data_IF_978942243983
#
_entry.id   IF_978942243983
#
_cell.length_a   1.000
_cell.length_b   1.000
_cell.length_c   1.000
_cell.angle_alpha   90.00
_cell.angle_beta   90.00
_cell.angle_gamma   90.00
#
_symmetry.space_group_name_H-M   'P 1'
#
loop_
_entity.id
_entity.type
_entity.pdbx_description
1 polymer ?
#
# COMPACT_ATOMS: atom_id res chain seq x y z
N UNK A 1 -1.13 17.12 24.05
CA UNK A 1 -2.23 16.52 24.99
C UNK A 1 -1.86 15.57 25.89
N UNK A 2 -2.60 15.88 27.11
CA UNK A 2 -1.71 14.58 28.24
C UNK A 2 -3.49 13.76 28.00
N UNK A 3 -2.94 12.33 28.08
CA UNK A 3 -3.94 11.31 28.44
C UNK A 3 -3.89 10.85 29.04
N UNK A 4 -4.73 9.82 29.87
CA UNK A 4 -4.03 8.82 31.08
C UNK A 4 -5.01 7.49 30.34
N UNK A 5 -4.37 6.30 30.75
CA UNK A 5 -5.40 4.95 29.81
C UNK A 5 -4.78 4.41 31.06
N UNK A 6 -5.70 3.32 30.80
CA UNK A 6 -5.36 1.88 31.50
C UNK A 6 -4.24 0.72 30.35
N UNK A 7 -4.06 0.20 30.54
CA UNK A 7 -3.32 -1.02 30.26
C UNK A 7 -2.81 -1.53 30.80
N UNK A 8 -2.67 -3.04 29.92
CA UNK A 8 -2.65 -4.34 30.79
C UNK A 8 -0.76 -4.25 30.79
N UNK A 9 -0.15 -5.00 32.05
CA UNK A 9 0.73 -5.26 32.51
C UNK A 9 1.78 -6.10 31.52
N UNK A 10 1.61 -7.03 30.45
CA UNK A 10 1.72 -8.13 30.05
C UNK A 10 2.02 -6.85 28.83
N UNK A 11 1.17 -6.25 28.14
CA UNK A 11 1.05 -5.25 26.49
C UNK A 11 1.76 -3.69 27.05
N UNK A 12 2.06 -3.57 28.03
CA UNK A 12 3.18 -2.68 28.34
C UNK A 12 4.78 -3.07 28.40
N UNK A 13 4.93 -4.25 28.56
CA UNK A 13 5.87 -4.67 28.50
C UNK A 13 6.65 -5.22 27.00
N UNK A 14 5.91 -5.51 26.37
CA UNK A 14 5.84 -5.72 25.07
C UNK A 14 6.54 -4.83 24.28
N UNK A 15 5.05 -3.70 24.32
CA UNK A 15 5.27 -2.01 23.96
C UNK A 15 6.66 -1.92 23.80
N UNK A 16 6.99 -1.65 25.57
CA UNK A 16 8.37 -1.02 25.48
C UNK A 16 9.51 -1.78 25.07
N UNK A 17 9.32 -3.26 25.21
CA UNK A 17 10.50 -3.93 24.18
C UNK A 17 10.81 -3.55 22.94
N UNK A 18 9.19 -3.48 22.06
CA UNK A 18 9.29 -2.75 21.03
C UNK A 18 9.80 -1.86 20.29
N UNK A 19 9.34 -0.92 21.37
CA UNK A 19 9.94 0.71 21.52
C UNK A 19 11.43 0.39 21.20
N UNK A 20 12.35 -0.24 22.29
CA UNK A 20 13.69 -0.12 22.76
C UNK A 20 14.52 -0.70 21.58
N UNK A 21 13.59 -1.51 21.15
CA UNK A 21 14.01 -2.69 19.51
C UNK A 21 14.41 -1.88 18.29
N UNK A 22 13.17 -0.77 18.33
CA UNK A 22 12.87 0.57 17.25
C UNK A 22 13.46 1.75 17.42
N UNK A 23 13.86 1.86 18.45
CA UNK A 23 14.48 2.84 18.49
C UNK A 23 13.85 4.21 18.86
N UNK A 24 12.43 4.03 19.00
CA UNK A 24 11.55 5.25 19.40
C UNK A 24 10.84 5.34 20.93
N UNK A 25 10.55 6.12 21.29
CA UNK A 25 9.88 6.69 22.21
C UNK A 25 8.48 5.36 22.53
N UNK A 26 8.12 5.09 23.65
CA UNK A 26 6.75 4.46 23.63
C UNK A 26 5.59 4.87 23.59
N UNK A 27 6.00 6.39 23.64
CA UNK A 27 4.55 7.28 23.05
C UNK A 27 4.43 7.20 21.68
N UNK A 28 5.77 7.66 20.93
CA UNK A 28 5.26 7.94 19.58
C UNK A 28 5.03 6.43 18.81
N UNK A 29 5.34 5.64 19.53
CA UNK A 29 4.73 3.72 19.17
C UNK A 29 3.06 4.01 18.99
N UNK A 30 2.55 3.91 20.53
CA UNK A 30 1.00 4.32 20.59
C UNK A 30 0.78 5.35 19.72
N UNK A 31 1.26 6.10 19.56
CA UNK A 31 0.72 7.32 18.61
C UNK A 31 0.50 7.18 17.13
N UNK A 32 1.68 6.44 16.62
CA UNK A 32 1.75 5.18 15.18
C UNK A 32 0.69 4.42 15.29
N UNK A 33 0.41 3.75 16.05
CA UNK A 33 -0.73 2.83 16.42
C UNK A 33 -1.89 3.03 16.17
N UNK A 34 -2.51 4.21 16.77
CA UNK A 34 -3.12 4.88 17.08
C UNK A 34 -3.93 5.23 15.82
N UNK A 35 -2.99 6.15 14.90
CA UNK A 35 -3.47 6.54 13.62
C UNK A 35 -3.47 5.77 12.48
N UNK A 36 -2.01 4.78 12.54
CA UNK A 36 -2.84 3.66 11.30
C UNK A 36 -3.97 2.78 12.20
N UNK A 37 -4.35 2.31 13.05
CA UNK A 37 -5.90 1.77 13.28
C UNK A 37 -7.16 2.97 12.60
N UNK A 38 -7.02 4.03 13.62
CA UNK A 38 -8.21 5.01 12.79
C UNK A 38 -7.90 5.21 11.14
N UNK A 39 -6.58 5.29 10.68
CA UNK A 39 -6.88 5.27 9.11
C UNK A 39 -6.60 4.11 8.47
N UNK A 40 -7.26 2.85 8.88
CA UNK A 40 -7.63 1.95 8.49
C UNK A 40 -8.91 2.17 8.76
N UNK A 41 -9.83 2.55 9.26
CA UNK A 41 -11.46 2.36 9.99
C UNK A 41 -11.82 3.74 9.07
N UNK A 42 -11.20 4.76 9.01
CA UNK A 42 -11.51 5.92 7.68
C UNK A 42 -11.06 5.30 6.46
N UNK A 43 -10.82 4.33 5.80
CA UNK A 43 -10.75 3.74 4.85
C UNK A 43 -11.94 3.58 4.33
N UNK A 44 -12.82 4.27 3.12
CA UNK A 44 -13.84 3.65 3.14
C UNK A 44 -14.53 2.66 2.70
N UNK A 45 -15.82 2.37 2.12
CA UNK A 45 -15.88 1.12 1.77
C UNK A 45 -15.04 -0.06 1.56
N UNK A 46 -14.49 -1.06 2.09
CA UNK A 46 -13.40 -2.16 1.52
C UNK A 46 -13.43 -1.80 -0.07
N UNK A 47 -11.71 -0.83 -1.01
CA UNK A 47 -12.58 -1.00 -2.43
C UNK A 47 -12.87 -2.49 -2.85
N UNK A 48 -13.27 -2.55 -3.56
CA UNK A 48 -14.05 -4.00 -3.89
C UNK A 48 -12.70 -4.04 -5.00
N UNK A 49 -12.28 -5.20 -4.60
CA UNK A 49 -10.96 -5.62 -5.49
C UNK A 49 -11.35 -5.81 -6.86
N UNK A 50 -10.74 -5.04 -7.17
CA UNK A 50 -11.30 -4.56 -9.03
C UNK A 50 -10.19 -5.84 -9.49
N UNK A 51 -11.05 -6.59 -10.21
CA UNK A 51 -10.61 -7.40 -11.50
C UNK A 51 -10.01 -6.82 -12.74
N UNK A 52 -8.73 -6.49 -12.48
CA UNK A 52 -7.75 -6.00 -13.71
C UNK A 52 -7.99 -6.90 -14.81
N UNK A 53 -8.38 -6.26 -16.35
CA UNK A 53 -8.72 -7.35 -17.01
C UNK A 53 -6.90 -7.75 -17.40
N UNK A 54 -6.74 -9.20 -17.64
CA UNK A 54 -5.28 -9.62 -18.07
C UNK A 54 -5.72 -10.24 -19.47
N UNK A 55 -4.83 -9.83 -20.08
CA UNK A 55 -4.63 -11.18 -21.44
C UNK A 55 -4.05 -12.35 -20.93
N UNK A 56 -4.37 -13.45 -21.83
CA UNK A 56 -4.16 -15.00 -21.09
C UNK A 56 -2.84 -15.01 -22.47
N UNK A 57 -1.97 -13.76 -22.98
CA UNK A 57 -1.08 -13.99 -23.78
C UNK A 57 0.27 -14.59 -23.11
N UNK A 58 1.15 -14.90 -24.00
CA UNK A 58 2.36 -15.23 -23.04
C UNK A 58 3.77 -13.78 -23.19
N UNK A 59 3.52 -12.91 -22.53
CA UNK A 59 3.90 -11.58 -22.52
C UNK A 59 3.72 -10.84 -23.65
N UNK A 60 4.78 -10.19 -24.18
CA UNK A 60 4.89 -8.39 -24.77
C UNK A 60 5.16 -9.02 -26.52
N UNK A 61 4.26 -8.48 -27.21
CA UNK A 61 4.99 -8.73 -28.91
C UNK A 61 6.56 -8.88 -28.98
N UNK A 62 6.47 -9.04 -29.91
CA UNK A 62 8.02 -9.26 -29.94
C UNK A 62 8.71 -7.39 -30.71
N UNK A 63 9.73 -7.08 -29.72
CA UNK A 63 10.18 -5.90 -30.51
C UNK A 63 9.15 -4.38 -29.50
N UNK A 64 8.34 -4.78 -28.60
CA UNK A 64 7.17 -4.12 -27.68
C UNK A 64 7.65 -3.89 -26.30
N UNK A 65 8.74 -2.54 -26.01
CA UNK A 65 9.32 -2.41 -24.81
C UNK A 65 7.99 -1.55 -24.03
N UNK A 66 7.73 -1.78 -23.11
CA UNK A 66 7.02 -0.79 -21.68
C UNK A 66 7.70 0.38 -21.30
N UNK A 67 9.24 0.29 -21.39
CA UNK A 67 9.77 1.16 -20.56
C UNK A 67 10.32 2.78 -21.46
N UNK A 68 9.78 2.55 -22.77
CA UNK A 68 9.87 3.52 -24.27
C UNK A 68 8.78 4.16 -24.59
N UNK A 69 8.12 5.08 -23.81
CA UNK A 69 6.53 5.29 -24.17
C UNK A 69 6.46 6.05 -25.76
N UNK A 70 7.47 6.67 -25.87
CA UNK A 70 7.22 6.92 -27.24
C UNK A 70 7.37 5.95 -28.49
N UNK A 71 8.38 5.05 -28.07
CA UNK A 71 8.07 3.73 -29.26
C UNK A 71 6.75 3.14 -28.89
N UNK A 72 6.65 2.77 -27.83
CA UNK A 72 4.95 2.67 -27.80
C UNK A 72 3.78 2.69 -28.01
N UNK A 73 3.83 4.10 -28.29
CA UNK A 73 2.97 5.48 -28.94
C UNK A 73 2.59 5.11 -30.57
N UNK A 74 3.97 5.39 -30.91
CA UNK A 74 4.06 4.76 -32.55
C UNK A 74 3.51 3.67 -32.79
N UNK A 75 3.51 2.55 -32.32
CA UNK A 75 2.86 1.28 -32.59
C UNK A 75 1.65 1.29 -32.63
N UNK A 76 0.83 1.60 -31.20
CA UNK A 76 -0.53 1.76 -31.20
C UNK A 76 -1.12 2.82 -31.68
N UNK A 77 -0.69 3.99 -32.69
CA UNK A 77 -1.48 4.55 -33.63
C UNK A 77 -1.00 4.48 -35.14
N UNK A 78 -0.42 3.23 -34.86
CA UNK A 78 -0.34 2.09 -36.57
C UNK A 78 -1.44 0.94 -37.00
N UNK A 79 -1.70 0.51 -35.29
CA UNK A 79 -3.21 -0.79 -35.10
C UNK A 79 -4.27 0.35 -35.51
N UNK A 80 -4.94 0.59 -36.83
CA UNK A 80 -5.53 0.85 -36.99
C UNK A 80 -6.75 -0.42 -36.33
N UNK A 81 -7.96 0.25 -35.93
CA UNK A 81 -8.85 -0.99 -34.86
C UNK A 81 -9.69 -0.73 -36.30
N UNK A 82 -10.16 -1.97 -37.05
CA UNK A 82 -11.93 -2.13 -37.51
C UNK A 82 -12.55 -2.05 -36.73
N UNK A 83 -13.39 -1.54 -37.35
CA UNK A 83 -14.85 -1.30 -36.11
C UNK A 83 -15.46 -2.76 -35.74
#
# INVERSE_FOLDING_TARGET
>A
MRTTIRINDQLLREAKALAASTGCSLTSLIEDSLRQTLSHQTNGPRRKRIKLPTDSGRGLRPGVNLDDSAKLLDLLEQVDVPD
#
